data_IF_335713109667
#
_entry.id   IF_335713109667
#
_cell.length_a   1.000
_cell.length_b   1.000
_cell.length_c   1.000
_cell.angle_alpha   90.00
_cell.angle_beta   90.00
_cell.angle_gamma   90.00
#
_symmetry.space_group_name_H-M   'P 1'
#
loop_
_entity.id
_entity.type
_entity.pdbx_description
1 polymer ?
#
# COMPACT_ATOMS: atom_id res chain seq x y z
N UNK A 1 -3.39 6.02 -22.78
CA UNK A 1 -3.61 5.17 -21.79
C UNK A 1 -2.39 4.60 -21.69
N UNK A 2 -2.32 4.06 -19.90
CA UNK A 2 -0.94 3.09 -19.27
C UNK A 2 -0.46 1.98 -20.33
N UNK A 3 0.60 1.89 -20.69
CA UNK A 3 1.44 0.62 -21.06
C UNK A 3 1.25 -0.36 -19.57
N UNK A 4 1.40 -1.76 -19.89
CA UNK A 4 1.58 -2.67 -18.66
C UNK A 4 3.30 -2.25 -18.35
N UNK A 5 3.27 -2.61 -17.25
CA UNK A 5 4.43 -2.09 -16.16
C UNK A 5 5.79 -2.83 -16.50
N UNK A 6 5.48 -4.52 -17.04
CA UNK A 6 6.85 -4.85 -18.41
C UNK A 6 7.76 -4.17 -18.93
N UNK A 7 6.56 -3.14 -19.95
CA UNK A 7 6.84 -2.44 -21.09
C UNK A 7 7.67 -1.07 -20.73
N UNK A 8 7.28 -0.38 -19.03
CA UNK A 8 7.40 0.54 -18.74
C UNK A 8 8.96 0.51 -18.46
N UNK A 9 9.83 -0.44 -17.75
CA UNK A 9 10.59 -0.53 -16.77
C UNK A 9 11.75 0.53 -17.22
N UNK A 10 12.14 0.96 -18.49
CA UNK A 10 13.35 1.47 -18.89
C UNK A 10 13.07 3.14 -19.09
N UNK A 11 11.39 3.04 -18.13
CA UNK A 11 10.86 4.50 -18.79
C UNK A 11 11.29 5.35 -17.24
N UNK A 12 12.63 5.98 -17.15
CA UNK A 12 12.74 6.51 -15.81
C UNK A 12 11.58 7.69 -14.85
N UNK A 13 10.52 8.36 -16.03
CA UNK A 13 9.96 9.27 -15.17
C UNK A 13 8.84 8.81 -16.20
N UNK A 14 7.87 7.95 -15.82
CA UNK A 14 6.80 7.33 -16.14
C UNK A 14 5.55 7.98 -15.98
N UNK A 15 4.91 8.98 -17.09
CA UNK A 15 3.39 9.46 -16.99
C UNK A 15 2.49 8.39 -16.56
N UNK A 16 1.74 8.35 -15.55
CA UNK A 16 0.38 7.51 -15.50
C UNK A 16 -0.76 7.86 -14.94
N UNK A 17 -1.60 7.32 -15.85
CA UNK A 17 -3.28 8.28 -15.66
C UNK A 17 -3.71 7.16 -14.41
N UNK A 18 -4.25 7.88 -13.31
CA UNK A 18 -5.18 7.02 -12.79
C UNK A 18 -6.57 6.84 -13.74
N UNK A 19 -7.22 6.40 -13.23
CA UNK A 19 -8.61 5.78 -13.62
C UNK A 19 -9.29 6.69 -13.72
N UNK A 20 -9.40 7.31 -12.87
CA UNK A 20 -10.50 9.15 -12.68
C UNK A 20 -9.95 10.01 -13.48
N UNK A 21 -8.70 9.79 -14.54
CA UNK A 21 -8.12 10.54 -15.27
C UNK A 21 -6.99 11.42 -14.64
N UNK A 22 -6.83 11.63 -13.43
CA UNK A 22 -5.40 12.53 -13.00
C UNK A 22 -4.54 11.68 -13.97
N UNK A 23 -3.37 12.30 -13.61
CA UNK A 23 -1.89 12.29 -14.40
C UNK A 23 -0.87 12.27 -12.85
N UNK A 24 -0.31 11.52 -12.81
CA UNK A 24 1.44 11.26 -12.17
C UNK A 24 2.36 11.15 -12.49
N UNK A 25 3.68 11.58 -12.16
CA UNK A 25 4.91 10.94 -13.02
C UNK A 25 5.20 9.95 -12.01
N UNK A 26 5.69 8.94 -12.23
CA UNK A 26 6.17 8.00 -11.50
C UNK A 26 7.66 7.86 -11.69
N UNK A 27 8.27 8.18 -10.97
CA UNK A 27 9.94 7.62 -10.77
C UNK A 27 10.40 6.35 -10.91
N UNK A 28 11.32 5.70 -11.85
CA UNK A 28 11.55 4.78 -11.79
C UNK A 28 13.10 4.49 -12.11
N UNK A 29 13.47 3.52 -11.09
CA UNK A 29 14.97 3.11 -11.50
C UNK A 29 15.12 1.62 -11.34
N UNK A 30 15.48 1.07 -12.90
CA UNK A 30 16.18 -0.37 -12.87
C UNK A 30 16.91 -0.58 -13.19
N UNK A 31 18.51 0.40 -13.08
CA UNK A 31 19.75 0.35 -12.96
C UNK A 31 20.34 -0.35 -11.74
N UNK A 32 19.78 0.26 -11.11
CA UNK A 32 20.55 -0.53 -9.45
C UNK A 32 19.71 -1.96 -9.61
N UNK A 33 20.43 -2.75 -9.26
CA UNK A 33 20.61 -4.47 -8.96
C UNK A 33 20.32 -4.99 -7.44
N UNK A 34 19.97 -3.64 -6.49
CA UNK A 34 19.93 -4.04 -4.95
C UNK A 34 18.20 -4.31 -4.60
N UNK A 35 17.59 -4.00 -5.46
CA UNK A 35 16.30 -3.82 -5.29
C UNK A 35 15.15 -4.11 -6.75
N UNK A 36 14.38 -4.84 -6.61
CA UNK A 36 13.13 -4.55 -7.86
C UNK A 36 12.19 -3.48 -6.95
N UNK A 37 12.31 -2.77 -6.03
CA UNK A 37 11.17 -2.17 -5.47
C UNK A 37 11.10 -0.63 -6.06
N UNK A 38 12.14 -0.27 -7.35
CA UNK A 38 12.48 0.72 -7.90
C UNK A 38 11.63 1.07 -8.91
N UNK A 39 10.91 0.02 -9.23
CA UNK A 39 9.97 -0.02 -10.55
C UNK A 39 8.55 -0.47 -10.35
N UNK A 40 8.19 0.06 -11.37
CA UNK A 40 6.42 -0.17 -11.17
C UNK A 40 6.18 -1.73 -11.51
N UNK A 41 5.45 -2.23 -11.04
CA UNK A 41 4.73 -3.72 -11.12
C UNK A 41 3.52 -3.83 -11.87
N UNK A 42 3.43 -5.12 -12.11
CA UNK A 42 1.86 -5.12 -12.85
C UNK A 42 0.82 -5.23 -11.48
N UNK A 43 1.00 -6.01 -10.93
CA UNK A 43 0.29 -5.88 -9.82
C UNK A 43 -0.43 -4.65 -9.33
N UNK A 44 0.58 -3.44 -9.34
CA UNK A 44 0.38 -2.28 -9.03
C UNK A 44 -1.13 -1.74 -9.59
N UNK A 45 -0.74 -1.81 -10.96
CA UNK A 45 -1.30 -1.05 -11.89
C UNK A 45 -2.90 -1.84 -11.52
N UNK A 46 -2.78 -3.42 -11.61
CA UNK A 46 -4.29 -4.08 -11.49
C UNK A 46 -4.63 -3.96 -10.03
N UNK A 47 -4.55 -3.68 -9.08
CA UNK A 47 -5.06 -3.10 -7.81
C UNK A 47 -5.28 -1.57 -7.99
N UNK A 48 -4.93 -1.12 -8.64
CA UNK A 48 -5.61 0.55 -8.78
C UNK A 48 -6.97 0.23 -9.33
N UNK A 49 -6.41 -0.48 -10.90
CA UNK A 49 -8.32 -0.59 -11.59
C UNK A 49 -8.85 -1.49 -11.03
N UNK A 50 -8.50 -2.84 -10.13
CA UNK A 50 -9.86 -3.01 -9.12
C UNK A 50 -10.38 -2.55 -7.92
N UNK A 51 -9.05 -1.70 -7.40
CA UNK A 51 -9.70 -0.75 -6.20
C UNK A 51 -10.40 0.60 -6.91
N UNK A 52 -10.22 1.24 -8.18
CA UNK A 52 -11.39 1.97 -8.59
C UNK A 52 -12.60 1.04 -9.05
N UNK A 53 -12.71 0.26 -9.27
CA UNK A 53 -14.04 -0.30 -9.27
C UNK A 53 -14.37 -0.67 -8.41
N UNK A 54 -14.11 -1.26 -7.05
CA UNK A 54 -14.92 -1.37 -5.97
C UNK A 54 -14.64 -0.32 -4.73
N UNK A 55 -14.03 0.71 -4.87
CA UNK A 55 -13.62 1.96 -3.84
C UNK A 55 -14.94 2.93 -3.87
N UNK A 56 -15.72 3.39 -5.26
CA UNK A 56 -16.76 4.22 -5.70
C UNK A 56 -17.72 4.10 -4.92
N UNK A 57 -17.93 2.51 -4.03
CA UNK A 57 -19.08 2.72 -3.08
C UNK A 57 -18.96 2.81 -1.62
N UNK A 58 -17.90 3.43 -1.34
CA UNK A 58 -17.37 3.17 -0.10
C UNK A 58 -17.00 4.98 0.41
N UNK A 59 -17.73 5.37 1.72
CA UNK A 59 -17.55 6.73 1.99
C UNK A 59 -16.18 6.76 2.57
N UNK A 60 -15.36 7.16 1.95
CA UNK A 60 -14.01 7.64 2.69
C UNK A 60 -14.03 8.47 3.24
N UNK A 61 -14.98 9.66 3.49
CA UNK A 61 -15.16 10.73 4.07
C UNK A 61 -16.39 10.84 5.06
N UNK A 62 -16.38 11.19 6.21
CA UNK A 62 -17.65 11.32 6.86
C UNK A 62 -17.73 12.12 8.31
N UNK A 63 -18.72 12.85 8.36
CA UNK A 63 -19.09 14.19 9.54
C UNK A 63 -19.18 13.10 10.33
N UNK A 64 -18.21 13.63 11.69
CA UNK A 64 -18.35 13.08 12.95
C UNK A 64 -19.50 13.98 13.82
N UNK A 65 -19.77 13.20 14.93
CA UNK A 65 -20.49 13.87 15.91
C UNK A 65 -20.25 15.61 16.16
N UNK A 66 -18.81 15.93 16.35
CA UNK A 66 -18.71 17.30 16.61
C UNK A 66 -18.41 17.85 15.79
N UNK A 67 -18.48 17.80 14.36
CA UNK A 67 -18.68 18.04 12.99
C UNK A 67 -17.68 17.96 12.31
N UNK A 68 -16.44 17.35 12.84
CA UNK A 68 -15.14 17.42 11.92
C UNK A 68 -15.35 16.43 11.46
N UNK A 69 -14.65 16.09 10.23
CA UNK A 69 -14.23 15.37 9.25
C UNK A 69 -13.31 13.81 9.43
N UNK A 70 -14.08 12.86 9.47
CA UNK A 70 -13.42 11.69 9.54
C UNK A 70 -12.58 10.77 8.51
N UNK A 71 -11.37 10.67 7.82
CA UNK A 71 -10.88 10.05 6.87
C UNK A 71 -10.74 8.62 7.32
N UNK A 72 -11.24 7.78 6.12
CA UNK A 72 -10.68 6.10 6.32
C UNK A 72 -8.81 6.23 6.11
N UNK A 73 -8.26 5.46 6.85
CA UNK A 73 -6.64 4.91 6.21
C UNK A 73 -6.70 3.71 6.05
N UNK A 74 -5.65 3.91 5.23
CA UNK A 74 -5.00 2.86 4.46
C UNK A 74 -3.62 2.48 4.96
N UNK A 75 -3.04 1.05 4.62
CA UNK A 75 -1.57 1.08 4.89
C UNK A 75 -1.48 0.45 3.50
N UNK A 76 -0.34 0.64 3.03
CA UNK A 76 0.40 -0.17 1.69
C UNK A 76 2.02 -1.25 2.12
N UNK A 77 1.96 -2.56 2.12
CA UNK A 77 3.36 -3.61 2.36
C UNK A 77 3.93 -2.93 0.81
N UNK A 78 5.56 -2.99 0.97
CA UNK A 78 5.87 -2.90 -0.23
C UNK A 78 5.82 -2.68 -1.63
N UNK A 79 5.21 -0.85 -0.84
CA UNK A 79 4.74 -0.40 -2.15
C UNK A 79 6.07 0.33 -3.22
N UNK A 80 7.42 0.05 -3.03
CA UNK A 80 8.02 0.29 -4.30
C UNK A 80 7.68 1.75 -5.03
N UNK A 81 7.01 2.09 -6.05
CA UNK A 81 7.02 3.12 -6.63
C UNK A 81 5.96 3.80 -5.49
N UNK A 82 5.05 3.54 -4.88
CA UNK A 82 3.74 4.09 -4.34
C UNK A 82 2.66 4.20 -5.17
N UNK A 83 2.31 3.93 -6.50
CA UNK A 83 1.48 3.98 -7.22
C UNK A 83 -0.16 3.67 -6.59
N UNK A 84 -0.04 2.15 -5.54
CA UNK A 84 -1.30 2.37 -5.04
C UNK A 84 -1.34 3.56 -4.11
N UNK A 85 -0.68 3.53 -3.45
CA UNK A 85 -0.96 4.35 -2.21
C UNK A 85 -1.28 5.77 -2.55
N UNK A 86 -0.32 6.50 -3.84
CA UNK A 86 -0.57 7.89 -4.30
C UNK A 86 -2.36 7.58 -5.06
N UNK A 87 -2.49 6.47 -5.09
CA UNK A 87 -4.17 6.25 -6.08
C UNK A 87 -4.99 6.43 -4.43
N UNK A 88 -4.87 5.52 -3.49
CA UNK A 88 -5.61 5.76 -2.71
C UNK A 88 -5.75 7.00 -2.46
N UNK A 89 -4.58 7.89 -1.41
CA UNK A 89 -4.06 9.15 -1.26
C UNK A 89 -5.33 10.43 -2.06
N UNK A 90 -4.67 10.13 -3.26
CA UNK A 90 -6.33 10.95 -4.48
C UNK A 90 -7.62 10.71 -4.23
N UNK A 91 -7.81 9.55 -3.58
CA UNK A 91 -9.16 8.98 -3.51
C UNK A 91 -9.42 9.61 -1.92
N UNK A 92 -9.03 10.44 -1.28
CA UNK A 92 -9.35 10.60 -0.15
C UNK A 92 -8.57 10.25 1.42
N UNK A 93 -8.22 8.97 1.24
CA UNK A 93 -7.87 7.88 2.07
C UNK A 93 -6.47 8.67 2.93
N UNK A 94 -6.23 8.86 4.48
CA UNK A 94 -4.74 8.95 4.66
C UNK A 94 -4.19 7.59 4.60
N UNK A 95 -2.94 7.59 3.92
CA UNK A 95 -1.88 6.61 3.79
C UNK A 95 -0.55 6.34 4.39
N UNK A 96 -0.86 4.99 4.69
CA UNK A 96 0.86 4.99 5.35
C UNK A 96 1.45 3.99 4.29
N UNK A 97 2.00 4.72 3.30
CA UNK A 97 3.25 3.71 2.19
C UNK A 97 3.96 3.66 3.01
N UNK A 98 4.61 1.86 2.82
CA UNK A 98 5.70 1.36 3.81
C UNK A 98 6.36 0.34 2.19
N UNK A 99 7.19 0.22 2.94
CA UNK A 99 8.34 -0.58 2.18
C UNK A 99 9.37 -0.82 3.04
N UNK A 100 10.93 -1.20 3.17
CA UNK A 100 11.97 -0.88 3.09
C UNK A 100 12.79 0.41 3.52
N UNK A 101 13.42 0.53 4.57
CA UNK A 101 13.75 1.95 4.82
C UNK A 101 14.61 2.74 3.87
N UNK A 102 15.23 2.02 3.19
CA UNK A 102 15.62 2.25 1.70
C UNK A 102 15.14 2.35 0.47
N UNK A 103 14.31 1.81 0.37
CA UNK A 103 12.56 1.83 -0.57
C UNK A 103 12.38 3.40 -0.45
N UNK A 104 11.63 2.76 0.90
CA UNK A 104 10.68 4.29 1.84
C UNK A 104 11.20 5.77 1.59
N UNK A 105 12.74 5.93 2.36
CA UNK A 105 13.08 7.03 2.05
C UNK A 105 13.92 7.62 1.02
N UNK A 106 14.18 6.42 -0.23
CA UNK A 106 14.69 7.01 -1.80
C UNK A 106 13.01 7.31 -3.08
N UNK A 107 12.73 5.84 -3.26
CA UNK A 107 12.40 5.59 -4.40
C UNK A 107 10.44 6.39 -4.19
N UNK A 108 9.94 5.63 -3.43
CA UNK A 108 8.37 6.50 -2.64
C UNK A 108 8.30 7.60 -2.53
N UNK A 109 9.14 7.75 -1.19
CA UNK A 109 8.83 9.55 -0.85
C UNK A 109 9.55 10.02 -1.90
N UNK A 110 10.49 10.25 -2.68
CA UNK A 110 10.61 11.12 -4.02
C UNK A 110 9.57 10.90 -4.93
N UNK A 111 8.66 9.64 -4.92
CA UNK A 111 8.05 9.33 -6.15
C UNK A 111 6.40 10.83 -5.12
N UNK A 112 6.36 10.27 -4.39
CA UNK A 112 4.80 11.49 -4.01
C UNK A 112 5.27 13.03 -3.93
N UNK A 113 6.81 13.33 -3.41
CA UNK A 113 6.97 14.54 -3.33
C UNK A 113 7.14 15.24 -4.80
N UNK A 114 7.75 14.57 -6.15
CA UNK A 114 7.31 14.83 -7.52
C UNK A 114 5.94 15.09 -7.99
N UNK A 115 4.79 14.75 -7.12
CA UNK A 115 3.53 14.97 -7.28
C UNK A 115 2.79 16.00 -6.38
N UNK A 116 3.53 17.31 -5.86
CA UNK A 116 3.40 18.24 -5.01
C UNK A 116 1.72 18.41 -4.60
N UNK A 117 0.99 18.43 -6.07
CA UNK A 117 -0.56 18.88 -6.05
C UNK A 117 -1.72 17.84 -5.80
N UNK A 118 -0.80 16.45 -5.49
CA UNK A 118 -2.20 15.42 -5.77
C UNK A 118 -2.73 15.24 -4.16
N UNK A 119 -3.90 15.05 -4.91
CA UNK A 119 -4.58 14.98 -3.53
C UNK A 119 -6.46 14.82 -4.19
N UNK A 120 -7.30 14.77 -3.21
CA UNK A 120 -8.52 14.17 -2.76
C UNK A 120 -9.49 15.26 -3.49
N UNK A 121 -10.70 14.61 -4.51
CA UNK A 121 -11.77 15.09 -5.23
C UNK A 121 -12.88 16.39 -3.76
N UNK A 122 -12.59 15.55 -2.94
CA UNK A 122 -13.34 16.45 -1.28
C UNK A 122 -12.80 17.73 -1.42
N UNK A 123 -11.18 17.91 -0.91
CA UNK A 123 -10.58 18.71 -1.03
C UNK A 123 -10.48 19.57 -2.37
N UNK A 124 -10.58 19.55 -3.30
CA UNK A 124 -10.55 20.32 -4.24
C UNK A 124 -12.11 21.07 -4.70
N UNK A 125 -12.97 20.20 -3.79
CA UNK A 125 -14.29 21.00 -4.03
C UNK A 125 -14.84 21.49 -2.67
N UNK A 126 -13.89 21.48 -1.91
CA UNK A 126 -14.26 21.82 -0.61
C UNK A 126 -12.90 22.35 0.17
N UNK A 127 -12.74 23.63 0.14
CA UNK A 127 -11.33 23.48 0.55
C UNK A 127 -10.95 23.82 2.24
N UNK A 128 -12.53 23.91 2.91
CA UNK A 128 -12.81 23.48 4.24
C UNK A 128 -12.06 22.08 4.56
N UNK A 129 -11.85 20.92 3.92
CA UNK A 129 -11.85 19.25 3.56
C UNK A 129 -10.12 19.28 3.95
N UNK A 130 -9.58 19.45 4.63
CA UNK A 130 -8.29 19.65 4.90
C UNK A 130 -7.57 18.81 3.59
N UNK A 131 -6.58 18.63 2.93
CA UNK A 131 -5.67 17.47 2.38
C UNK A 131 -5.67 16.29 2.82
N UNK A 132 -5.45 14.65 2.40
CA UNK A 132 -5.53 13.39 2.76
C UNK A 132 -4.19 13.32 3.71
N UNK A 133 -3.42 13.15 4.31
CA UNK A 133 -2.35 12.56 4.82
C UNK A 133 -1.66 11.27 4.01
N UNK A 134 -0.04 11.91 3.64
CA UNK A 134 0.57 10.87 2.96
C UNK A 134 1.85 10.84 4.16
N UNK A 135 2.21 9.20 4.05
CA UNK A 135 3.84 9.53 5.20
C UNK A 135 4.69 8.17 4.27
N UNK A 136 5.73 8.01 3.82
CA UNK A 136 6.33 7.39 3.48
C UNK A 136 7.32 6.88 4.86
N UNK A 137 7.05 5.32 5.56
CA UNK A 137 8.02 4.59 5.86
C UNK A 137 8.43 3.95 6.35
N UNK A 138 9.59 3.21 6.38
CA UNK A 138 10.26 1.94 6.86
C UNK A 138 9.59 1.19 7.47
N UNK A 139 9.03 -0.11 6.96
CA UNK A 139 8.37 -1.12 7.49
C UNK A 139 9.08 -2.72 7.17
N UNK A 140 10.23 -3.03 8.07
CA UNK A 140 11.02 -4.23 7.54
C UNK A 140 10.22 -5.53 8.46
N UNK A 141 9.56 -6.43 7.69
CA UNK A 141 8.75 -7.42 8.07
C UNK A 141 9.30 -8.58 9.00
N UNK A 142 10.97 -8.59 8.77
CA UNK A 142 11.40 -9.91 9.75
C UNK A 142 11.39 -8.82 11.79
N UNK A 143 11.47 -7.61 11.50
CA UNK A 143 11.01 -6.79 12.80
C UNK A 143 9.77 -7.00 13.70
N UNK A 144 9.75 -7.72 14.82
CA UNK A 144 8.63 -7.82 15.95
C UNK A 144 8.16 -6.83 16.09
N UNK A 145 6.27 -7.04 16.09
CA UNK A 145 5.55 -6.44 16.14
C UNK A 145 5.74 -5.63 17.40
N UNK A 146 6.06 -6.30 18.52
CA UNK A 146 6.60 -5.54 19.76
C UNK A 146 7.22 -4.36 19.23
N UNK A 147 8.15 -4.42 18.52
CA UNK A 147 8.56 -3.22 18.43
C UNK A 147 8.84 -2.08 17.37
N UNK A 148 7.25 -2.04 16.79
CA UNK A 148 6.91 -1.15 15.84
C UNK A 148 6.40 -0.07 16.75
N UNK A 149 6.23 1.12 15.68
CA UNK A 149 6.45 2.10 16.49
C UNK A 149 5.90 3.55 15.21
N UNK A 150 4.49 3.81 15.44
CA UNK A 150 3.78 4.45 14.31
C UNK A 150 3.94 5.86 14.48
N UNK A 151 4.69 6.31 15.50
CA UNK A 151 4.92 7.62 15.67
C UNK A 151 6.59 7.79 15.61
N UNK A 152 7.16 7.39 14.98
CA UNK A 152 8.62 7.49 14.96
C UNK A 152 8.47 7.74 13.54
N UNK A 153 8.88 9.37 12.99
CA UNK A 153 8.99 9.67 11.35
C UNK A 153 9.19 9.29 10.47
N UNK A 154 10.59 8.26 10.59
CA UNK A 154 10.68 7.47 9.45
C UNK A 154 10.55 6.53 8.88
N UNK A 155 10.49 5.49 10.48
CA UNK A 155 10.06 4.20 9.87
C UNK A 155 9.13 3.49 11.54
N UNK A 156 8.30 2.79 10.38
CA UNK A 156 7.47 1.75 11.48
C UNK A 156 8.21 0.85 12.57
N UNK A 157 9.30 0.28 11.12
CA UNK A 157 10.38 -0.97 12.14
C UNK A 157 11.53 -0.61 11.19
N UNK A 158 12.43 -0.85 11.67
CA UNK A 158 13.78 -0.98 10.72
C UNK A 158 14.78 -1.82 11.71
N UNK A 159 15.68 -3.08 10.83
CA UNK A 159 16.63 -3.39 11.79
C UNK A 159 17.80 -2.68 11.69
N UNK A 160 18.55 -2.82 13.22
CA UNK A 160 19.39 -1.57 13.53
C UNK A 160 20.29 -1.75 12.45
N UNK A 161 20.76 -0.88 10.88
CA UNK A 161 21.96 -1.05 10.69
C UNK A 161 22.92 -0.72 11.34
N UNK A 162 24.15 -0.98 10.53
CA UNK A 162 25.79 -0.46 11.21
C UNK A 162 25.16 1.14 10.77
N UNK A 163 25.55 1.77 12.03
CA UNK A 163 25.48 3.22 12.21
C UNK A 163 25.38 4.19 10.50
N UNK A 164 24.38 4.63 9.93
CA UNK A 164 24.63 5.34 9.33
C UNK A 164 25.09 6.74 9.57
N UNK A 165 26.63 7.16 9.78
CA UNK A 165 27.32 7.97 10.37
C UNK A 165 27.70 9.42 8.84
N UNK A 166 26.31 9.39 8.25
CA UNK A 166 26.29 10.24 7.89
C UNK A 166 24.91 10.63 7.07
N UNK A 167 23.65 10.38 7.91
CA UNK A 167 22.51 11.28 7.95
C UNK A 167 22.55 12.67 7.84
N UNK A 168 21.69 13.39 6.69
CA UNK A 168 21.77 14.62 6.69
C UNK A 168 21.56 15.50 8.06
N UNK A 169 22.13 16.47 8.47
CA UNK A 169 21.69 16.93 9.74
C UNK A 169 20.19 17.50 9.74
N UNK A 170 19.97 18.22 8.43
CA UNK A 170 18.21 18.62 8.17
C UNK A 170 17.28 17.50 8.50
N UNK A 171 17.59 16.10 7.94
CA UNK A 171 16.79 15.18 8.17
C UNK A 171 16.57 14.59 9.59
N UNK A 172 17.08 15.00 10.73
CA UNK A 172 16.89 14.61 11.96
C UNK A 172 15.84 15.23 12.91
N UNK A 173 15.90 16.23 12.58
CA UNK A 173 14.70 17.30 12.93
C UNK A 173 13.69 17.43 12.04
N UNK A 174 13.16 16.83 11.26
CA UNK A 174 11.72 17.28 10.32
C UNK A 174 10.66 16.23 11.33
N UNK A 175 9.69 16.61 11.99
CA UNK A 175 8.17 16.46 12.19
C UNK A 175 7.72 16.67 11.42
N UNK A 176 6.84 15.40 11.00
CA UNK A 176 5.78 15.87 10.06
C UNK A 176 4.34 15.88 10.44
N UNK A 177 4.22 17.15 9.76
CA UNK A 177 3.04 18.17 10.64
C UNK A 177 1.83 17.60 10.23
N UNK A 178 1.52 17.24 11.55
CA UNK A 178 0.09 16.18 12.15
C UNK A 178 0.20 15.40 12.93
N UNK A 179 -1.25 14.60 12.93
CA UNK A 179 -0.87 13.34 13.69
C UNK A 179 -0.07 12.21 13.47
N UNK A 180 -0.23 11.14 13.74
CA UNK A 180 0.98 9.79 12.93
C UNK A 180 -0.55 9.40 12.51
N UNK A 181 -0.30 8.26 11.16
CA UNK A 181 -1.35 7.74 10.72
C UNK A 181 -0.95 6.14 11.14
N UNK A 182 -1.49 5.73 12.31
CA UNK A 182 -1.55 5.03 13.13
C UNK A 182 -2.99 3.61 12.71
N UNK A 183 -2.92 2.41 13.23
CA UNK A 183 -4.09 1.91 13.26
C UNK A 183 -5.48 2.33 14.34
N UNK A 184 -7.05 1.57 14.01
CA UNK A 184 -6.89 1.13 13.01
C UNK A 184 -6.79 0.97 11.92
N UNK A 185 -6.26 0.50 10.73
CA UNK A 185 -6.44 0.61 9.35
C UNK A 185 -8.12 0.16 8.46
N UNK A 186 -8.55 0.75 7.33
CA UNK A 186 -9.83 0.81 7.15
C UNK A 186 -9.30 0.01 6.15
N UNK A 187 -8.20 -0.12 5.13
CA UNK A 187 -7.64 -0.69 3.95
C UNK A 187 -6.19 -1.38 4.48
N UNK A 188 -6.08 -2.74 3.76
CA UNK A 188 -4.30 -3.15 4.18
C UNK A 188 -4.55 -3.50 2.86
N UNK A 189 -3.32 -3.27 1.58
CA UNK A 189 -2.97 -3.26 0.44
C UNK A 189 -1.29 -3.80 0.10
N UNK A 190 -1.57 -4.83 -0.67
CA UNK A 190 0.08 -5.26 -1.31
C UNK A 190 0.11 -5.61 -2.67
N UNK A 191 1.12 -5.53 -3.65
CA UNK A 191 1.19 -6.15 -4.69
C UNK A 191 2.01 -6.63 -5.09
N UNK A 192 2.14 -7.66 -5.40
CA UNK A 192 3.60 -8.59 -6.16
C UNK A 192 4.14 -9.03 -4.93
N UNK A 193 4.16 -9.55 -3.85
CA UNK A 193 5.14 -9.18 -2.91
C UNK A 193 5.77 -10.46 -1.78
N UNK A 194 4.82 -12.12 -3.00
CA UNK A 194 4.68 -13.10 -2.67
C UNK A 194 5.88 -13.82 -3.65
N UNK A 195 6.99 -13.50 -3.50
CA UNK A 195 7.85 -14.18 -4.65
C UNK A 195 9.08 -14.68 -4.20
N UNK A 196 9.26 -14.77 -2.85
CA UNK A 196 9.93 -15.22 -2.10
C UNK A 196 9.10 -16.17 -0.63
N UNK A 197 10.01 -17.48 -0.86
CA UNK A 197 9.26 -18.69 0.33
C UNK A 197 9.91 -18.19 1.84
N UNK A 198 11.21 -17.27 1.70
CA UNK A 198 11.91 -16.77 2.88
C UNK A 198 10.95 -15.66 3.36
N UNK A 199 10.22 -14.74 2.89
CA UNK A 199 9.41 -13.77 2.80
C UNK A 199 7.68 -14.31 3.43
N UNK A 200 7.58 -15.54 3.57
CA UNK A 200 6.17 -16.13 3.83
C UNK A 200 5.93 -15.62 4.63
N UNK A 201 6.60 -15.97 5.61
CA UNK A 201 6.08 -16.06 7.39
C UNK A 201 6.51 -14.58 8.01
N UNK A 202 7.27 -14.25 7.75
CA UNK A 202 7.67 -12.80 8.14
C UNK A 202 6.49 -11.80 7.42
N UNK A 203 6.12 -11.97 6.12
CA UNK A 203 4.63 -10.95 6.00
C UNK A 203 3.30 -11.67 6.30
N UNK A 204 2.93 -12.34 6.45
CA UNK A 204 2.11 -13.27 7.13
C UNK A 204 1.75 -12.56 8.73
N UNK A 205 3.42 -12.70 8.97
CA UNK A 205 3.24 -12.21 10.89
C UNK A 205 2.87 -10.50 11.05
N UNK A 206 3.43 -10.13 9.94
CA UNK A 206 3.26 -8.39 9.31
C UNK A 206 1.52 -8.17 9.24
N UNK A 207 0.82 -8.98 8.30
CA UNK A 207 -0.72 -8.90 8.21
C UNK A 207 -1.50 -9.45 9.32
N UNK A 208 -0.87 -9.53 9.99
CA UNK A 208 -1.43 -10.59 11.40
C UNK A 208 -1.67 -9.84 12.31
N UNK A 209 -0.72 -8.74 12.55
CA UNK A 209 -0.63 -7.76 13.82
C UNK A 209 -1.24 -6.72 13.14
N UNK A 210 -0.99 -6.44 12.11
CA UNK A 210 -2.06 -5.46 11.46
C UNK A 210 -3.47 -5.51 11.46
N UNK A 211 -3.80 -6.87 11.64
CA UNK A 211 -5.18 -7.20 11.26
C UNK A 211 -5.98 -7.51 12.58
N UNK A 212 -4.83 -7.45 13.62
CA UNK A 212 -5.02 -7.33 15.09
C UNK A 212 -5.48 -5.92 15.45
N UNK A 213 -4.44 -5.42 14.82
CA UNK A 213 -4.99 -3.64 15.38
C UNK A 213 -5.96 -3.11 15.04
N UNK A 214 -6.25 -3.42 13.37
CA UNK A 214 -7.14 -3.30 12.89
C UNK A 214 -8.35 -4.52 12.34
N UNK A 215 -9.52 -4.40 13.49
CA UNK A 215 -9.82 -6.23 13.40
C UNK A 215 -11.01 -5.94 12.10
N UNK A 216 -11.33 -4.40 11.41
CA UNK A 216 -12.61 -4.20 11.00
C UNK A 216 -11.80 -3.38 9.12
N UNK A 217 -10.41 -4.00 9.00
CA UNK A 217 -9.73 -4.15 7.71
C UNK A 217 -10.29 -5.04 7.33
N UNK A 218 -9.96 -4.56 5.75
CA UNK A 218 -10.21 -5.07 4.15
C UNK A 218 -8.57 -5.22 3.91
N UNK A 219 -8.22 -6.84 3.50
CA UNK A 219 -7.29 -6.39 2.74
C UNK A 219 -7.03 -7.03 1.35
N UNK A 220 -6.73 -6.33 0.75
CA UNK A 220 -6.63 -6.96 -0.77
C UNK A 220 -5.27 -7.05 -1.16
N UNK A 221 -4.80 -8.42 -1.72
CA UNK A 221 -3.29 -8.79 -2.41
C UNK A 221 -3.40 -8.98 -3.57
N UNK A 222 -2.55 -8.04 -4.90
CA UNK A 222 -2.82 -8.29 -5.79
C UNK A 222 -1.22 -9.05 -6.40
N UNK A 223 -1.54 -10.00 -7.18
CA UNK A 223 -0.06 -11.21 -7.51
C UNK A 223 -0.14 -11.06 -9.04
N UNK A 224 1.15 -11.79 -9.72
CA UNK A 224 1.28 -12.35 -10.25
C UNK A 224 1.79 -14.04 -10.24
N UNK A 225 1.26 -14.76 -10.86
CA UNK A 225 1.06 -15.95 -10.28
C UNK A 225 2.21 -17.01 -10.97
N UNK A 226 3.89 -16.05 -10.54
CA UNK A 226 5.12 -16.71 -11.17
C UNK A 226 5.30 -18.03 -10.79
N UNK A 227 4.78 -18.66 -9.65
CA UNK A 227 5.17 -19.95 -8.73
C UNK A 227 3.90 -20.20 -8.06
N UNK A 228 3.16 -21.19 -9.24
CA UNK A 228 1.75 -21.44 -8.19
C UNK A 228 1.64 -22.56 -6.89
N UNK A 229 2.73 -22.86 -6.90
CA UNK A 229 2.80 -23.36 -5.73
C UNK A 229 3.33 -22.76 -3.99
N UNK A 230 3.76 -21.68 -4.38
CA UNK A 230 4.55 -20.91 -3.29
C UNK A 230 2.64 -19.83 -3.34
N UNK A 231 2.36 -19.15 -4.29
CA UNK A 231 1.18 -18.39 -4.16
C UNK A 231 -0.03 -19.58 -3.05
N UNK A 232 -0.38 -20.22 -3.84
CA UNK A 232 -1.18 -21.19 -3.07
C UNK A 232 -0.96 -21.86 -1.77
N UNK A 233 0.86 -22.18 -1.13
CA UNK A 233 0.70 -22.54 0.04
C UNK A 233 0.88 -20.83 1.04
N UNK A 234 0.80 -19.70 0.30
CA UNK A 234 0.74 -18.53 1.23
C UNK A 234 -1.03 -18.26 1.81
N UNK A 235 -1.50 -18.65 0.55
CA UNK A 235 -3.08 -18.48 0.94
C UNK A 235 -3.45 -19.50 1.87
N UNK A 236 -2.90 -21.25 1.71
CA UNK A 236 -3.29 -22.22 2.69
C UNK A 236 -2.62 -21.68 4.03
N UNK A 237 -1.74 -21.29 4.02
CA UNK A 237 -1.21 -20.53 5.64
C UNK A 237 -2.31 -19.29 5.86
N UNK A 238 -2.58 -18.72 5.14
CA UNK A 238 -3.31 -17.71 5.70
C UNK A 238 -4.62 -18.60 6.37
N UNK A 239 -5.25 -18.84 5.56
CA UNK A 239 -6.34 -19.65 6.20
C UNK A 239 -6.56 -20.37 6.95
N UNK A 240 -4.98 -21.07 7.27
CA UNK A 240 -4.95 -21.81 8.40
C UNK A 240 -5.06 -20.91 10.16
N UNK A 241 -4.19 -19.33 9.46
CA UNK A 241 -4.45 -18.43 10.87
C UNK A 241 -5.66 -17.47 10.79
N UNK A 242 -6.56 -17.80 10.61
CA UNK A 242 -8.21 -17.83 10.44
C UNK A 242 -8.00 -16.62 9.46
N UNK A 243 -7.37 -16.35 8.06
CA UNK A 243 -8.64 -15.03 7.39
C UNK A 243 -9.19 -16.54 6.49
N UNK A 244 -10.30 -15.55 6.09
CA UNK A 244 -11.01 -15.93 4.63
C UNK A 244 -10.39 -15.15 3.37
N UNK A 245 -9.80 -16.41 3.07
CA UNK A 245 -9.42 -15.67 1.74
C UNK A 245 -10.12 -15.71 0.56
N UNK A 246 -10.85 -15.26 -0.43
CA UNK A 246 -11.39 -14.77 -1.49
C UNK A 246 -11.03 -14.34 -2.68
N UNK A 247 -10.79 -15.59 -3.58
CA UNK A 247 -9.97 -14.87 -5.14
C UNK A 247 -11.34 -13.90 -6.03
N UNK A 248 -10.67 -12.66 -6.31
CA UNK A 248 -11.61 -12.16 -7.23
C UNK A 248 -11.99 -13.03 -8.71
N UNK A 249 -13.23 -12.70 -9.30
CA UNK A 249 -13.77 -13.04 -10.21
C UNK A 249 -12.91 -12.53 -11.76
N UNK A 250 -12.03 -13.84 -12.38
CA UNK A 250 -11.23 -13.71 -13.39
C UNK A 250 -12.15 -12.65 -14.20
N UNK A 251 -13.86 -12.55 -14.42
CA UNK A 251 -14.26 -12.19 -15.62
C UNK A 251 -14.46 -10.46 -15.26
N UNK A 252 -14.00 -10.19 -14.09
CA UNK A 252 -14.21 -8.70 -13.30
C UNK A 252 -12.75 -8.59 -13.89
N UNK A 253 -11.66 -9.09 -13.78
CA UNK A 253 -10.78 -8.59 -13.88
C UNK A 253 -10.11 -8.74 -15.58
N UNK A 254 -10.42 -9.30 -15.80
CA UNK A 254 -10.37 -9.50 -17.75
C UNK A 254 -11.20 -8.06 -18.52
N UNK A 255 -12.06 -7.75 -17.42
CA UNK A 255 -13.13 -6.26 -18.10
C UNK A 255 -12.51 -5.39 -17.54
N UNK A 256 -12.00 -4.97 -16.54
CA UNK A 256 -11.06 -3.68 -16.13
C UNK A 256 -10.00 -3.61 -17.09
N UNK A 257 -9.14 -5.06 -17.22
CA UNK A 257 -7.93 -5.37 -18.19
C UNK A 257 -7.87 -4.65 -19.28
N UNK A 258 -9.07 -5.47 -20.28
CA UNK A 258 -9.57 -4.63 -21.43
C UNK A 258 -10.11 -3.44 -21.77
N UNK A 259 -10.74 -2.74 -20.29
CA UNK A 259 -10.88 -1.37 -20.54
C UNK A 259 -9.82 -0.41 -20.85
N UNK A 260 -8.33 -1.33 -19.83
CA UNK A 260 -7.52 -0.71 -20.19
C UNK A 260 -6.48 -0.53 -20.94
N UNK A 261 -6.66 -1.10 -22.32
CA UNK A 261 -6.40 -1.40 -23.24
C UNK A 261 -5.00 -2.61 -23.73
N UNK A 262 -4.30 -3.28 -22.14
CA UNK A 262 -3.41 -4.25 -22.60
C UNK A 262 -3.38 -5.85 -23.27
N UNK A 263 -2.64 -6.07 -23.87
CA UNK A 263 -2.61 -7.18 -24.65
C UNK A 263 -3.22 -8.56 -23.81
N UNK A 264 -3.77 -9.25 -23.92
CA UNK A 264 -4.20 -10.67 -23.09
C UNK A 264 -2.82 -10.64 -22.67
N UNK A 265 -2.03 -11.15 -23.23
CA UNK A 265 -0.12 -12.06 -23.04
C UNK A 265 0.23 -10.83 -21.76
N UNK A 266 -0.44 -9.57 -22.13
CA UNK A 266 0.21 -8.94 -21.37
C UNK A 266 -0.07 -8.98 -19.07
N UNK A 267 -1.17 -9.74 -19.22
CA UNK A 267 -1.36 -10.27 -18.17
C UNK A 267 -2.17 -11.29 -17.20
N UNK A 268 -1.99 -12.60 -18.52
CA UNK A 268 -1.68 -13.90 -17.76
C UNK A 268 -0.81 -14.15 -16.40
N UNK A 269 -1.64 -14.81 -15.68
CA UNK A 269 -1.73 -15.13 -14.50
C UNK A 269 -2.13 -14.37 -13.52
N UNK A 270 -2.69 -13.10 -13.35
CA UNK A 270 -2.76 -12.21 -12.73
C UNK A 270 -3.72 -12.50 -11.68
N UNK A 271 -3.80 -12.17 -10.34
CA UNK A 271 -5.03 -12.61 -9.55
C UNK A 271 -5.14 -11.19 -8.43
N UNK A 272 -6.50 -10.69 -8.13
CA UNK A 272 -6.24 -10.54 -6.87
C UNK A 272 -7.21 -11.30 -6.05
N UNK A 273 -7.14 -10.80 -4.60
CA UNK A 273 -7.58 -11.79 -3.68
C UNK A 273 -8.30 -10.49 -2.34
N UNK A 274 -8.82 -11.05 -1.92
CA UNK A 274 -9.58 -10.31 -0.65
C UNK A 274 -9.87 -11.08 0.70
N UNK A 275 -8.72 -10.52 1.68
CA UNK A 275 -8.73 -11.01 2.71
C UNK A 275 -9.64 -10.30 3.79
N UNK A 276 -10.53 -11.28 4.60
CA UNK A 276 -11.07 -10.69 6.26
C UNK A 276 -10.56 -11.71 7.16
N UNK A 277 -9.87 -11.16 8.32
CA UNK A 277 -9.29 -12.25 9.40
C UNK A 277 -10.75 -11.54 10.51
N UNK A 278 -11.21 -12.79 10.93
CA UNK A 278 -12.13 -13.12 12.03
C UNK A 278 -11.11 -12.81 13.10
N UNK A 279 -11.49 -11.92 13.99
CA UNK A 279 -10.87 -11.22 15.35
C UNK A 279 -11.30 -12.84 16.03
N UNK A 280 -10.14 -13.04 16.82
CA UNK A 280 -10.43 -14.25 18.23
C UNK A 280 -10.02 -13.65 19.75
N UNK A 281 -10.62 -12.41 19.16
CA UNK A 281 -11.18 -11.84 21.00
C UNK A 281 -12.47 -11.12 21.00
N UNK A 282 -13.45 -12.13 21.78
CA UNK A 282 -14.09 -11.25 22.87
C UNK A 282 -13.76 -11.19 23.79
N UNK A 283 -12.30 -10.13 24.31
CA UNK A 283 -11.94 -9.69 25.18
C UNK A 283 -11.88 -8.27 25.64
N UNK A 284 -12.64 -7.63 26.39
CA UNK A 284 -13.14 -6.37 26.62
C UNK A 284 -11.73 -5.66 27.05
N UNK A 285 -11.59 -4.65 26.03
CA UNK A 285 -10.25 -3.67 26.32
C UNK A 285 -10.76 -3.15 27.57
N UNK A 286 -9.33 -3.38 29.18
CA UNK A 286 -9.60 -3.22 29.70
C UNK A 286 -8.74 -1.68 29.81
N UNK A 287 -9.67 -0.41 30.04
CA UNK A 287 -8.76 0.70 30.05
C UNK A 287 -8.04 0.65 31.29
N UNK A 288 -6.37 0.74 31.05
CA UNK A 288 -5.56 1.57 32.27
C UNK A 288 -5.96 2.66 32.97
N UNK A 289 -6.47 2.98 34.53
CA UNK A 289 -7.08 4.07 34.67
C UNK A 289 -5.21 4.60 35.19
#
# INVERSE_FOLDING_TARGET
>A
MNQPASDTKHIKALPYSFPDGRVIELLQDDTLGDSTGRSLWLGAQLLVLYLHSVLHKVKVLTKGKDGGWKRRRAIELGAGTGLVSMYLHSQGYDVLSTDMPFIAHSCLKANFDHNPGLTSNFTMLDPSIVPPRFYAKGLDWSVSSSEWSFDDPRDVASTPGPSQSGADPEEENWTPPGSPIDPPFDLIVLSDLIYSSALVEPLLNTLRSLSDLSPLSTTYIAVEVRDPELISGFFVRAKGDGWKCSKVDQLILNKLMRAAAWDELGWEGVEVWCLKRRSKSKLPFRKQA
#
